data_IF_096618324411
#
_entry.id   IF_096618324411
#
_cell.length_a   1.000
_cell.length_b   1.000
_cell.length_c   1.000
_cell.angle_alpha   90.00
_cell.angle_beta   90.00
_cell.angle_gamma   90.00
#
_symmetry.space_group_name_H-M   'P 1'
#
loop_
_entity.id
_entity.type
_entity.pdbx_description
1 polymer ?
#
# COMPACT_ATOMS: atom_id res chain seq x y z
N UNK A 1 33.05 -8.17 -39.33
CA UNK A 1 34.51 -8.70 -38.31
C UNK A 1 33.78 -9.02 -37.14
N UNK A 2 33.26 -10.43 -37.05
CA UNK A 2 33.17 -11.18 -35.37
C UNK A 2 33.51 -10.97 -34.40
N UNK A 3 33.04 -10.88 -33.12
CA UNK A 3 33.64 -10.72 -32.63
C UNK A 3 34.39 -12.50 -31.85
N UNK A 4 35.49 -12.14 -31.97
CA UNK A 4 36.47 -13.98 -31.11
C UNK A 4 35.76 -14.41 -29.77
N UNK A 5 35.71 -15.36 -29.53
CA UNK A 5 35.41 -16.30 -28.78
C UNK A 5 35.87 -15.43 -27.63
N UNK A 6 37.05 -14.84 -27.54
CA UNK A 6 37.46 -14.39 -26.04
C UNK A 6 36.55 -13.02 -25.63
N UNK A 7 36.19 -12.30 -26.55
CA UNK A 7 35.67 -11.09 -26.60
C UNK A 7 34.06 -11.59 -26.00
N UNK A 8 33.61 -12.53 -26.56
CA UNK A 8 31.79 -13.01 -25.72
C UNK A 8 32.20 -13.43 -24.70
N UNK A 9 33.08 -14.13 -24.33
CA UNK A 9 33.22 -14.63 -23.31
C UNK A 9 33.55 -12.74 -21.75
N UNK A 10 34.30 -11.89 -22.66
CA UNK A 10 34.18 -11.23 -21.40
C UNK A 10 33.20 -9.91 -21.39
N UNK A 11 32.16 -10.13 -22.26
CA UNK A 11 30.89 -9.46 -22.71
C UNK A 11 29.94 -9.67 -21.64
N UNK A 12 29.77 -11.25 -21.75
CA UNK A 12 29.19 -12.27 -20.75
C UNK A 12 29.62 -11.93 -19.49
N UNK A 13 30.66 -11.93 -18.91
CA UNK A 13 31.14 -11.94 -17.49
C UNK A 13 30.77 -9.72 -17.29
N UNK A 14 31.17 -9.30 -18.07
CA UNK A 14 30.93 -8.11 -17.72
C UNK A 14 29.46 -8.06 -17.80
N UNK A 15 28.16 -8.43 -18.56
CA UNK A 15 26.91 -8.23 -18.20
C UNK A 15 26.45 -8.78 -16.99
N UNK A 16 27.09 -10.00 -16.51
CA UNK A 16 26.73 -10.92 -15.01
C UNK A 16 27.01 -9.89 -14.43
N UNK A 17 28.48 -9.47 -13.90
CA UNK A 17 28.42 -8.35 -13.10
C UNK A 17 27.42 -7.33 -12.99
N UNK A 18 27.36 -6.72 -13.84
CA UNK A 18 26.29 -5.83 -13.76
C UNK A 18 25.17 -5.89 -13.34
N UNK A 19 24.61 -7.13 -13.79
CA UNK A 19 23.15 -7.44 -13.29
C UNK A 19 23.06 -8.10 -11.62
N UNK A 20 24.07 -8.80 -11.40
CA UNK A 20 24.35 -8.97 -9.72
C UNK A 20 25.01 -8.23 -9.32
N UNK A 21 25.17 -7.58 -9.18
CA UNK A 21 25.67 -6.58 -8.56
C UNK A 21 25.09 -4.90 -8.20
N UNK A 22 23.66 -5.17 -9.15
CA UNK A 22 22.66 -3.87 -8.78
C UNK A 22 21.25 -4.88 -7.80
N UNK A 23 21.75 -6.20 -7.53
CA UNK A 23 20.68 -6.38 -6.29
C UNK A 23 20.89 -6.59 -5.12
N UNK A 24 21.14 -5.24 -4.65
CA UNK A 24 21.99 -5.33 -2.90
C UNK A 24 19.93 -4.59 -2.98
N UNK A 25 19.27 -5.76 -2.82
CA UNK A 25 17.88 -6.02 -2.11
C UNK A 25 18.24 -5.65 -0.42
N UNK A 26 17.92 -3.88 0.08
CA UNK A 26 17.52 -3.90 1.66
C UNK A 26 16.39 -4.05 1.71
N UNK A 27 16.28 -5.51 2.73
CA UNK A 27 15.22 -4.85 3.74
C UNK A 27 15.76 -4.16 5.04
N UNK A 28 14.76 -2.95 4.64
CA UNK A 28 14.92 -2.52 5.91
C UNK A 28 13.77 -2.98 6.83
N UNK A 29 13.73 -3.83 8.22
CA UNK A 29 13.00 -4.40 8.80
C UNK A 29 13.07 -2.67 10.42
N UNK A 30 11.81 -2.50 9.69
CA UNK A 30 11.37 -1.54 10.54
C UNK A 30 10.85 -1.97 11.56
N UNK A 31 12.13 -2.27 12.55
CA UNK A 31 11.60 -2.81 13.88
C UNK A 31 10.42 -1.57 14.73
N UNK A 32 9.31 -2.58 14.77
CA UNK A 32 8.15 -1.55 15.11
C UNK A 32 8.49 -1.09 16.80
N UNK A 33 9.51 -0.16 17.25
CA UNK A 33 9.58 0.41 18.33
C UNK A 33 10.32 1.64 18.44
N UNK A 34 9.91 2.72 18.87
CA UNK A 34 9.94 4.13 19.05
C UNK A 34 10.18 4.91 17.37
N UNK A 35 9.02 5.64 17.78
CA UNK A 35 8.85 6.55 17.02
C UNK A 35 9.14 7.89 17.82
N UNK A 36 10.65 8.89 17.39
CA UNK A 36 11.10 9.54 18.49
C UNK A 36 10.10 11.17 18.11
N UNK A 37 9.16 11.23 19.15
CA UNK A 37 9.10 12.94 19.79
C UNK A 37 8.38 13.56 18.37
N UNK A 38 6.91 14.12 18.93
CA UNK A 38 6.35 15.22 19.11
C UNK A 38 6.05 16.42 18.12
N UNK A 39 6.17 15.95 16.87
CA UNK A 39 4.86 16.79 16.65
C UNK A 39 3.28 15.99 17.13
N UNK A 40 3.03 17.66 17.29
CA UNK A 40 1.27 17.47 17.79
C UNK A 40 0.45 16.79 16.84
N UNK A 41 0.59 15.81 16.09
CA UNK A 41 -0.47 15.62 15.20
C UNK A 41 -1.88 16.18 16.10
N UNK A 42 -2.83 16.44 15.91
CA UNK A 42 -3.87 16.73 16.20
C UNK A 42 -4.35 15.52 16.57
N UNK A 43 -4.10 15.57 17.96
CA UNK A 43 -4.22 13.89 19.00
C UNK A 43 -5.94 13.14 18.20
N UNK A 44 -5.71 12.44 17.26
CA UNK A 44 -6.71 11.58 16.90
C UNK A 44 -7.31 11.28 17.59
N UNK A 45 -8.06 11.10 18.54
CA UNK A 45 -9.37 9.90 19.49
C UNK A 45 -8.77 8.88 19.24
N UNK A 46 -9.55 8.26 17.68
CA UNK A 46 -9.74 6.78 17.44
C UNK A 46 -8.35 6.26 17.29
N UNK A 47 -7.06 7.09 17.23
CA UNK A 47 -5.65 6.48 16.54
C UNK A 47 -5.25 6.18 18.79
N UNK A 48 -6.18 6.73 19.29
CA UNK A 48 -5.61 6.29 20.91
C UNK A 48 -6.58 4.47 21.03
N UNK A 49 -7.21 4.67 20.30
CA UNK A 49 -7.84 2.93 20.10
C UNK A 49 -7.45 2.32 19.19
N UNK A 50 -5.75 1.59 19.27
CA UNK A 50 -4.97 0.82 18.43
C UNK A 50 -5.53 0.00 17.46
N UNK A 51 -6.66 -0.92 18.21
CA UNK A 51 -7.12 -2.05 16.98
C UNK A 51 -8.03 -1.01 16.17
N UNK A 52 -9.19 -0.19 16.96
CA UNK A 52 -9.57 0.87 15.53
C UNK A 52 -8.95 1.51 14.87
N UNK A 53 -8.15 2.36 15.21
CA UNK A 53 -7.28 3.05 14.81
C UNK A 53 -6.28 2.21 13.27
N UNK A 54 -5.92 0.61 13.74
CA UNK A 54 -5.11 0.20 12.53
C UNK A 54 -6.32 -0.21 11.45
N UNK A 55 -7.33 -0.71 11.93
CA UNK A 55 -8.42 -1.22 10.50
C UNK A 55 -8.89 0.33 10.16
N UNK A 56 -9.04 1.43 10.57
CA UNK A 56 -9.46 2.69 9.72
C UNK A 56 -8.28 2.79 8.64
N UNK A 57 -6.43 3.33 9.28
CA UNK A 57 -5.61 2.57 8.18
C UNK A 57 -5.63 1.84 7.20
N UNK A 58 -6.06 0.57 7.60
CA UNK A 58 -6.19 -0.24 6.68
C UNK A 58 -7.14 -0.24 5.63
N UNK A 59 -8.09 0.04 5.90
CA UNK A 59 -9.57 0.35 4.79
C UNK A 59 -8.75 1.85 4.15
N UNK A 60 -8.02 2.70 4.35
CA UNK A 60 -7.71 3.92 3.59
C UNK A 60 -6.69 3.08 2.54
N UNK A 61 -5.97 2.11 2.80
CA UNK A 61 -4.70 2.13 2.17
C UNK A 61 -5.07 0.88 1.03
N UNK A 62 -6.19 -0.21 1.23
CA UNK A 62 -6.82 -0.87 0.64
C UNK A 62 -7.61 -0.08 -0.68
N UNK A 63 -8.21 1.35 -0.47
CA UNK A 63 -8.97 1.98 -1.07
C UNK A 63 -8.13 2.78 -1.95
N UNK A 64 -6.99 2.99 -1.16
CA UNK A 64 -6.03 3.49 -2.20
C UNK A 64 -5.42 2.58 -3.28
N UNK A 65 -5.00 1.65 -2.94
CA UNK A 65 -5.20 0.42 -4.27
C UNK A 65 -6.16 0.28 -4.62
N UNK A 66 -7.38 0.19 -4.72
CA UNK A 66 -8.22 -0.04 -6.03
C UNK A 66 -8.69 1.00 -6.63
N UNK A 67 -7.75 2.31 -6.12
CA UNK A 67 -8.71 4.12 -6.62
C UNK A 67 -7.22 4.75 -7.18
N UNK A 68 -5.83 4.40 -6.49
CA UNK A 68 -4.60 4.74 -6.90
C UNK A 68 -4.53 5.45 -8.48
N UNK A 69 -4.92 4.61 -9.63
CA UNK A 69 -5.04 4.85 -11.26
C UNK A 69 -6.21 6.52 -11.00
N UNK A 70 -7.28 6.33 -10.17
CA UNK A 70 -8.12 7.79 -10.33
C UNK A 70 -8.10 8.75 -9.23
N UNK A 71 -7.42 8.39 -8.08
CA UNK A 71 -6.96 9.38 -6.79
C UNK A 71 -5.86 9.00 -6.16
N UNK A 72 -4.85 9.43 -6.74
CA UNK A 72 -3.71 9.03 -6.17
C UNK A 72 -3.44 9.77 -4.80
N UNK A 73 -4.03 10.89 -4.53
CA UNK A 73 -4.00 11.44 -3.35
C UNK A 73 -5.34 10.73 -2.01
N UNK A 74 -5.34 9.42 -2.75
CA UNK A 74 -7.07 9.01 -1.68
C UNK A 74 -6.47 8.66 -0.24
N UNK A 75 -5.26 7.77 0.02
CA UNK A 75 -4.71 7.48 1.50
C UNK A 75 -4.43 8.31 1.92
N UNK A 76 -4.12 9.77 1.70
CA UNK A 76 -3.75 11.34 1.99
C UNK A 76 -5.35 11.33 2.75
N UNK A 77 -6.09 11.61 1.73
CA UNK A 77 -7.22 12.21 2.07
C UNK A 77 -8.19 11.46 3.03
N UNK A 78 -8.40 10.27 2.95
CA UNK A 78 -8.75 9.31 3.86
C UNK A 78 -8.17 9.42 5.49
N UNK A 79 -6.94 9.31 5.47
CA UNK A 79 -6.28 9.89 7.14
C UNK A 79 -6.98 11.07 7.70
N UNK A 80 -7.21 12.24 6.57
CA UNK A 80 -7.22 13.66 6.98
C UNK A 80 -8.04 13.48 8.22
N UNK A 81 -8.74 14.86 9.09
CA UNK A 81 -9.41 15.69 9.98
C UNK A 81 -9.86 13.87 10.13
N UNK A 82 -9.30 13.36 11.04
CA UNK A 82 -9.25 11.70 12.11
C UNK A 82 -10.45 10.81 11.44
N UNK A 83 -10.40 10.43 10.00
CA UNK A 83 -11.01 10.00 9.27
C UNK A 83 -12.84 10.41 9.18
N UNK A 84 -12.99 11.47 9.41
CA UNK A 84 -13.80 12.38 9.48
C UNK A 84 -14.61 12.59 7.90
N UNK A 85 -13.75 11.96 7.01
CA UNK A 85 -14.03 12.80 5.49
C UNK A 85 -14.90 12.28 4.98
N UNK A 86 -15.08 12.58 3.94
CA UNK A 86 -16.14 11.78 2.51
C UNK A 86 -15.24 10.92 1.83
N UNK A 87 -13.70 11.06 1.78
CA UNK A 87 -13.46 10.01 1.09
C UNK A 87 -12.96 8.78 1.87
N UNK A 88 -12.87 9.23 3.39
CA UNK A 88 -12.99 7.73 4.19
C UNK A 88 -14.63 7.31 4.42
N UNK A 89 -16.00 7.86 4.00
CA UNK A 89 -16.68 7.36 4.45
C UNK A 89 -17.30 6.15 3.01
N UNK A 90 -16.59 7.20 1.78
CA UNK A 90 -16.77 6.69 0.66
C UNK A 90 -16.13 4.98 0.67
N UNK A 91 -14.84 5.31 1.15
CA UNK A 91 -13.82 3.85 1.05
C UNK A 91 -14.40 2.92 1.86
N UNK A 92 -14.76 3.54 2.87
CA UNK A 92 -15.88 2.22 3.86
C UNK A 92 -17.01 1.82 3.10
N UNK A 93 -17.69 2.14 2.23
CA UNK A 93 -18.98 1.52 1.36
C UNK A 93 -18.40 0.36 0.18
N UNK A 94 -16.58 0.30 0.30
CA UNK A 94 -15.95 -0.98 -0.31
C UNK A 94 -16.17 -1.80 0.29
N UNK A 95 -16.05 -2.11 1.68
CA UNK A 95 -16.26 -2.96 2.60
C UNK A 95 -17.67 -3.60 3.09
N UNK A 96 -18.24 -2.33 2.69
CA UNK A 96 -19.95 -2.48 3.12
C UNK A 96 -20.82 -3.84 2.33
N UNK A 97 -21.39 -5.09 2.90
CA UNK A 97 -21.63 -5.86 2.86
C UNK A 97 -23.03 -5.04 1.71
N UNK A 98 -23.31 -5.04 0.32
CA UNK A 98 -24.10 -5.08 -0.80
C UNK A 98 -25.15 -5.56 -0.02
N UNK A 99 -26.45 -5.50 0.78
CA UNK A 99 -27.38 -6.10 0.77
C UNK A 99 -27.94 -6.26 -0.61
N UNK A 100 -27.14 -7.73 -1.27
CA UNK A 100 -28.25 -8.79 -2.10
C UNK A 100 -29.31 -8.89 -1.76
N UNK A 101 -30.70 -8.04 -2.14
CA UNK A 101 -32.00 -8.70 -1.94
C UNK A 101 -31.67 -10.25 -2.78
N UNK A 102 -31.98 -10.75 -1.61
CA UNK A 102 -31.99 -12.46 -2.42
C UNK A 102 -33.14 -12.10 -3.13
N UNK A 103 -33.10 -12.39 -4.05
CA UNK A 103 -34.06 -13.01 -4.83
C UNK A 103 -34.22 -14.86 -4.53
N UNK A 104 -34.21 -14.80 -3.72
CA UNK A 104 -35.30 -16.10 -3.40
C UNK A 104 -35.25 -16.49 -4.37
N UNK A 105 -35.62 -16.81 -5.21
CA UNK A 105 -36.15 -17.72 -6.42
C UNK A 105 -37.01 -18.99 -6.09
N UNK A 106 -37.58 -18.32 -5.72
CA UNK A 106 -38.81 -19.62 -4.42
C UNK A 106 -39.87 -19.89 -5.67
N UNK A 107 -38.63 -20.46 -6.91
CA UNK A 107 -39.75 -21.15 -7.57
C UNK A 107 -40.17 -22.79 -6.63
N UNK A 108 -40.93 -22.92 -6.66
CA UNK A 108 -42.09 -24.36 -7.10
C UNK A 108 -41.52 -25.55 -7.97
#
# INVERSE_FOLDING_TARGET
MFPTSQQCFLISLLVYTLTVFRSEARLILEDATERPNDIPSPSCPVLADEPVGEVMERICDMCHELSSHSRPNMRVECRADCFSTDAFRDCLKLFTPRRHTRHIHQKY
#
